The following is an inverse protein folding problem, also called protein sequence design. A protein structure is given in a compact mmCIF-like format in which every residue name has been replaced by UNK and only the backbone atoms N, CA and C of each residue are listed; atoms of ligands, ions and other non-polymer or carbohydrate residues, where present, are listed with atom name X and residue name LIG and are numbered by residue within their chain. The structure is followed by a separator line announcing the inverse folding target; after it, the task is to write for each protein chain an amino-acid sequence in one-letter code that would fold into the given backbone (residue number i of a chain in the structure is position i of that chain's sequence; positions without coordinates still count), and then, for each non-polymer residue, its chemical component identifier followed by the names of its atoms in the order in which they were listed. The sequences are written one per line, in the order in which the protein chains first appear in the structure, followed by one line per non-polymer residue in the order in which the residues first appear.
data_IF_234391141437
#
_entry.id   IF_234391141437
#
_cell.length_a   1.000
_cell.length_b   1.000
_cell.length_c   1.000
_cell.angle_alpha   90.00
_cell.angle_beta   90.00
_cell.angle_gamma   90.00
#
_symmetry.space_group_name_H-M   'P 1'
#
loop_
_entity.id
_entity.type
_entity.pdbx_description
1 polymer ?
#
# COMPACT_ATOMS: atom_id res chain seq x y z
N UNK A 1 -14.83 0.25 -15.42
CA UNK A 1 -14.16 0.90 -14.53
C UNK A 1 -13.36 2.64 -14.91
N UNK A 2 -14.02 3.78 -14.14
CA UNK A 2 -13.65 4.75 -15.11
C UNK A 2 -11.79 5.10 -15.20
N UNK A 3 -11.19 5.41 -16.32
CA UNK A 3 -9.79 5.55 -16.60
C UNK A 3 -9.14 6.50 -15.38
N UNK A 4 -9.82 7.74 -15.17
CA UNK A 4 -9.45 8.49 -14.37
C UNK A 4 -8.86 8.44 -12.86
N UNK A 5 -10.28 7.66 -12.30
CA UNK A 5 -10.40 6.68 -11.18
C UNK A 5 -8.59 5.80 -10.87
N UNK A 6 -8.75 4.91 -11.61
CA UNK A 6 -7.27 3.99 -12.08
C UNK A 6 -6.07 4.96 -11.39
N UNK A 7 -6.21 6.16 -12.58
CA UNK A 7 -4.76 7.29 -12.38
C UNK A 7 -4.68 8.03 -10.85
N UNK A 8 -5.74 8.01 -10.78
CA UNK A 8 -5.57 8.99 -9.63
C UNK A 8 -5.37 7.92 -8.27
N UNK A 9 -5.98 6.53 -8.24
CA UNK A 9 -5.64 5.42 -7.43
C UNK A 9 -4.25 5.22 -7.27
N UNK A 10 -3.21 5.10 -8.65
CA UNK A 10 -2.08 5.53 -8.68
C UNK A 10 -1.40 5.87 -8.16
N UNK A 11 -1.72 8.00 -8.41
CA UNK A 11 -1.06 8.79 -7.72
C UNK A 11 -1.29 8.69 -6.52
N UNK A 12 -2.13 8.50 -5.74
CA UNK A 12 -2.34 8.16 -4.46
C UNK A 12 -1.55 7.75 -3.73
N UNK A 13 -1.65 5.77 -4.42
CA UNK A 13 -0.57 4.96 -3.88
C UNK A 13 0.89 5.68 -3.78
N UNK A 14 1.46 6.21 -5.21
CA UNK A 14 2.54 6.64 -5.44
C UNK A 14 3.41 7.84 -4.51
N UNK A 15 2.23 8.63 -3.68
CA UNK A 15 2.41 9.25 -2.59
C UNK A 15 2.91 8.67 -1.38
N UNK A 16 1.94 7.82 -1.03
CA UNK A 16 1.94 6.82 0.31
C UNK A 16 3.55 6.46 0.23
N UNK A 17 3.45 5.94 -0.91
CA UNK A 17 4.88 5.00 -0.80
C UNK A 17 5.80 6.02 -0.61
N UNK A 18 6.22 7.19 -1.04
CA UNK A 18 7.10 7.81 -0.94
C UNK A 18 7.49 8.72 0.36
N UNK A 19 6.19 8.95 0.83
CA UNK A 19 6.27 9.12 2.69
C UNK A 19 6.81 8.19 3.32
N UNK A 20 5.97 7.23 3.19
CA UNK A 20 6.58 5.44 4.05
C UNK A 20 8.58 5.36 4.03
N UNK A 21 8.72 5.53 2.28
CA UNK A 21 10.13 5.30 2.58
C UNK A 21 10.62 6.56 2.93
N UNK A 22 10.41 8.29 3.02
CA UNK A 22 11.52 8.89 3.71
C UNK A 22 11.27 9.18 4.74
N UNK A 23 10.07 8.87 5.56
CA UNK A 23 9.85 8.90 7.22
C UNK A 23 9.99 7.55 7.65
N UNK A 24 10.95 7.02 8.47
CA UNK A 24 10.50 6.11 9.50
C UNK A 24 9.34 6.05 10.46
N UNK A 25 8.85 5.67 10.69
CA UNK A 25 7.52 5.43 12.15
C UNK A 25 6.73 6.53 11.94
N UNK A 26 6.73 7.10 10.58
CA UNK A 26 5.04 7.84 10.05
C UNK A 26 4.31 7.32 10.23
N UNK A 27 3.18 7.74 10.87
CA UNK A 27 1.51 7.05 11.37
C UNK A 27 0.63 7.23 10.35
N UNK A 28 -0.37 6.48 9.93
CA UNK A 28 -1.42 6.28 9.04
C UNK A 28 -2.54 7.73 8.85
N UNK A 29 -2.64 8.27 10.23
CA UNK A 29 -3.30 9.56 10.65
C UNK A 29 -2.26 10.52 9.87
N UNK A 30 -1.33 10.58 10.11
CA UNK A 30 -0.46 11.75 9.44
C UNK A 30 -0.08 11.66 7.88
N UNK A 31 -0.36 10.44 7.33
CA UNK A 31 -0.17 10.12 5.96
C UNK A 31 -1.39 11.19 5.53
N UNK A 32 -2.69 10.44 6.00
CA UNK A 32 -3.97 11.13 5.77
C UNK A 32 -4.57 12.22 5.91
N UNK A 33 -3.97 12.91 6.94
CA UNK A 33 -3.83 14.71 6.83
C UNK A 33 -2.41 15.29 6.04
N UNK A 34 -1.28 14.67 5.90
CA UNK A 34 -0.54 14.67 4.39
C UNK A 34 -1.14 15.17 2.71
N UNK A 35 -1.79 14.00 2.81
CA UNK A 35 -2.29 13.64 1.65
C UNK A 35 -3.38 13.75 1.28
N UNK A 36 -4.13 14.43 2.25
CA UNK A 36 -5.69 14.51 2.29
C UNK A 36 -6.56 13.00 1.92
N UNK A 37 -6.52 12.42 1.88
CA UNK A 37 -6.77 10.60 1.76
C UNK A 37 -7.88 10.71 2.73
N UNK A 38 -8.69 10.29 2.92
CA UNK A 38 -9.65 9.05 3.92
C UNK A 38 -8.61 8.30 4.55
N UNK A 39 -8.92 7.96 5.56
CA UNK A 39 -8.27 6.94 6.27
C UNK A 39 -8.31 5.51 5.88
N UNK A 40 -9.12 5.22 4.93
CA UNK A 40 -9.85 3.78 4.46
C UNK A 40 -8.64 4.04 3.16
N UNK A 41 -8.50 4.73 2.24
CA UNK A 41 -7.72 4.94 1.68
C UNK A 41 -5.90 4.71 1.81
N UNK A 42 -5.65 5.25 3.00
CA UNK A 42 -4.37 5.18 3.34
C UNK A 42 -4.26 4.07 3.68
N UNK A 43 -5.35 3.28 4.50
CA UNK A 43 -5.22 1.45 5.18
C UNK A 43 -5.19 0.90 4.02
N UNK A 44 -5.52 1.12 2.79
CA UNK A 44 -5.25 0.07 1.84
C UNK A 44 -4.10 0.19 1.03
N UNK A 45 -3.64 1.20 0.93
CA UNK A 45 -2.37 1.87 -0.06
C UNK A 45 -1.19 1.30 0.81
N UNK A 46 -1.57 1.49 2.49
CA UNK A 46 -0.32 1.51 3.01
C UNK A 46 -0.27 -0.08 3.38
N UNK A 47 -1.02 -1.38 3.41
CA UNK A 47 -1.18 -2.31 3.67
C UNK A 47 -0.37 -3.25 2.25
N UNK A 48 -1.17 -2.75 1.16
CA UNK A 48 -0.31 -3.09 -0.34
C UNK A 48 0.90 -2.72 -0.40
N UNK A 49 1.18 -1.65 0.34
CA UNK A 49 2.95 -1.35 -0.07
C UNK A 49 4.16 -2.40 0.95
N UNK A 50 3.34 -2.54 2.29
CA UNK A 50 3.90 -3.21 3.15
C UNK A 50 3.71 -4.76 2.73
N UNK A 51 2.82 -5.36 1.83
CA UNK A 51 3.19 -6.62 1.51
C UNK A 51 4.26 -6.58 0.74
N UNK A 52 4.13 -5.35 -0.70
CA UNK A 52 5.16 -5.88 -1.64
C UNK A 52 6.34 -5.76 -0.90
N UNK A 53 6.86 -4.67 0.51
CA UNK A 53 8.15 -4.69 0.77
C UNK A 53 8.43 -5.79 1.62
N UNK A 54 7.40 -6.33 2.22
CA UNK A 54 7.75 -8.02 2.94
C UNK A 54 7.82 -9.14 2.57
N UNK A 55 6.77 -8.93 1.13
CA UNK A 55 7.58 -10.05 0.14
C UNK A 55 8.87 -9.89 -0.69
N UNK A 56 9.28 -8.77 -0.44
CA UNK A 56 10.93 -8.37 -1.38
C UNK A 56 11.83 -8.93 -0.03
N UNK A 57 11.67 -9.41 1.01
CA UNK A 57 12.29 -8.82 2.68
C UNK A 57 12.36 -10.74 2.95
N UNK A 58 11.46 -11.01 2.80
CA UNK A 58 11.25 -12.70 2.85
C UNK A 58 11.43 -13.37 2.34
N UNK A 59 12.58 -14.59 1.68
CA UNK A 59 12.85 -15.37 1.28
C UNK A 59 11.53 -16.28 0.85
N UNK A 60 10.81 -16.24 -0.20
CA UNK A 60 9.75 -16.75 -0.79
C UNK A 60 9.01 -18.17 -0.51
N UNK A 61 8.77 -18.56 0.74
CA UNK A 61 7.97 -19.79 0.77
C UNK A 61 6.80 -19.82 0.00
N UNK A 62 6.68 -19.49 -0.96
CA UNK A 62 5.34 -19.65 -1.76
C UNK A 62 5.29 -21.42 -1.93
N UNK A 63 4.66 -21.69 -0.86
CA UNK A 63 4.12 -22.97 -0.72
C UNK A 63 2.33 -23.15 -1.38
N UNK A 64 2.12 -23.53 -2.63
CA UNK A 64 1.18 -23.48 -3.19
C UNK A 64 0.47 -24.53 -2.50
N UNK A 65 -0.61 -24.07 -1.52
CA UNK A 65 -1.74 -24.83 -1.28
C UNK A 65 -2.93 -24.60 -2.47
N UNK A 66 -2.82 -24.96 -3.31
CA UNK A 66 -4.06 -25.60 -4.33
C UNK A 66 -4.46 -26.94 -4.30
N UNK A 67 -5.26 -27.44 -3.30
CA UNK A 67 -5.98 -28.74 -3.64
C UNK A 67 -7.13 -28.56 -2.08
N UNK A 68 -8.65 -29.61 -2.81
CA UNK A 68 -9.14 -29.95 -1.34
C UNK A 68 -10.15 -28.67 -1.66
N UNK A 69 -11.69 -29.44 -1.83
CA UNK A 69 -12.13 -30.26 -2.47
C UNK A 69 -13.71 -30.30 -3.55
#
# INVERSE_FOLDING_TARGET
MNHKQIELGERNRAAVRALLASRLGISRTEIAERLELSAMAVTRHVAAIRAEWGAATLPTRRGKGEDRD
#
